data_IF_811735663599
#
_entry.id   IF_811735663599
#
_cell.length_a   1.000
_cell.length_b   1.000
_cell.length_c   1.000
_cell.angle_alpha   90.00
_cell.angle_beta   90.00
_cell.angle_gamma   90.00
#
_symmetry.space_group_name_H-M   'P 1'
#
loop_
_entity.id
_entity.type
_entity.pdbx_description
1 polymer ?
#
# COMPACT_ATOMS: atom_id res chain seq x y z
N UNK A 1 18.37 1.58 12.02
CA UNK A 1 17.67 1.91 10.78
C UNK A 1 16.84 1.11 10.36
N UNK A 2 15.83 1.60 10.69
CA UNK A 2 14.51 0.39 10.67
C UNK A 2 13.93 0.66 8.91
N UNK A 3 14.03 2.20 8.25
CA UNK A 3 13.27 2.40 7.02
C UNK A 3 14.10 1.65 6.09
N UNK A 4 14.81 0.42 6.04
CA UNK A 4 15.41 0.15 4.71
C UNK A 4 14.82 -1.03 3.68
N UNK A 5 13.91 -1.52 4.32
CA UNK A 5 12.98 -2.76 3.66
C UNK A 5 11.80 -2.25 3.18
N UNK A 6 10.97 -1.65 3.98
CA UNK A 6 10.00 -1.34 4.11
C UNK A 6 9.74 -0.23 2.61
N UNK A 7 10.73 1.08 2.39
CA UNK A 7 10.52 2.03 1.33
C UNK A 7 10.77 1.29 0.21
N UNK A 8 11.51 -0.03 0.38
CA UNK A 8 11.79 -0.49 -1.02
C UNK A 8 10.69 -1.15 -1.54
N UNK A 9 10.13 -1.63 -0.48
CA UNK A 9 8.57 -2.58 -1.03
C UNK A 9 7.33 -1.58 -1.13
N UNK A 10 7.79 -0.41 -0.57
CA UNK A 10 6.49 0.68 -0.80
C UNK A 10 6.82 1.04 -2.40
N UNK A 11 7.92 1.36 -2.40
CA UNK A 11 8.35 1.80 -4.03
C UNK A 11 8.10 0.57 -4.77
N UNK A 12 8.57 -0.41 -5.27
CA UNK A 12 8.36 -1.54 -5.96
C UNK A 12 6.68 -1.79 -6.11
N UNK A 13 5.67 -1.35 -4.69
CA UNK A 13 4.18 -1.18 -5.14
C UNK A 13 3.95 -0.10 -6.17
N UNK A 14 4.49 1.19 -5.53
CA UNK A 14 4.27 2.41 -6.60
C UNK A 14 3.99 2.33 -8.58
N UNK A 15 5.57 1.01 -8.41
CA UNK A 15 6.05 1.29 -9.70
C UNK A 15 5.17 -0.22 -10.48
N UNK A 16 4.24 -1.10 -9.59
CA UNK A 16 3.63 -1.73 -10.23
C UNK A 16 2.07 -1.39 -10.66
N UNK A 17 1.88 -0.48 -9.63
CA UNK A 17 0.52 0.25 -9.80
C UNK A 17 0.74 1.14 -11.19
N UNK A 18 1.75 2.21 -10.97
CA UNK A 18 1.95 3.07 -12.12
C UNK A 18 1.86 2.25 -13.43
N UNK A 19 3.23 1.06 -13.47
CA UNK A 19 2.55 0.29 -14.42
C UNK A 19 1.03 -0.71 -15.13
N UNK A 20 0.45 -0.23 -14.36
CA UNK A 20 -0.85 -1.00 -14.45
C UNK A 20 -2.00 0.22 -14.68
N UNK A 21 -1.60 1.40 -14.01
CA UNK A 21 -2.70 2.85 -14.88
C UNK A 21 -1.80 3.50 -16.02
N UNK A 22 -1.07 3.31 -16.15
CA UNK A 22 -0.28 3.91 -17.60
C UNK A 22 0.21 3.18 -18.65
N UNK A 23 0.19 2.10 -17.89
CA UNK A 23 0.73 0.86 -18.90
C UNK A 23 2.15 1.36 -19.76
N UNK A 24 2.37 0.25 -20.78
CA UNK A 24 3.78 0.77 -21.90
C UNK A 24 3.34 1.61 -23.14
N UNK A 25 4.09 2.97 -22.70
CA UNK A 25 3.85 3.84 -23.58
C UNK A 25 2.46 4.67 -23.46
N UNK A 26 1.59 4.77 -22.34
CA UNK A 26 0.85 5.52 -22.21
C UNK A 26 -0.50 4.78 -22.15
N UNK A 27 -0.83 3.42 -22.74
CA UNK A 27 -2.14 2.33 -22.88
C UNK A 27 -1.99 1.77 -21.90
N UNK A 28 -3.11 2.01 -20.66
CA UNK A 28 -3.56 0.70 -19.99
C UNK A 28 -2.86 -0.66 -20.79
N UNK A 29 -1.79 -1.37 -19.57
CA UNK A 29 -2.05 -2.83 -19.98
C UNK A 29 -2.80 -3.72 -19.40
N UNK A 30 -4.34 -4.10 -20.98
CA UNK A 30 -4.95 -5.02 -20.80
C UNK A 30 -4.39 -6.25 -21.38
N UNK A 31 -3.77 -6.81 -21.79
CA UNK A 31 -3.34 -7.57 -21.39
C UNK A 31 -3.74 -8.60 -20.45
N UNK A 32 -4.30 -9.74 -20.18
CA UNK A 32 -4.48 -10.87 -18.98
C UNK A 32 -3.78 -11.18 -18.20
N UNK A 33 -2.30 -11.65 -19.63
CA UNK A 33 -1.16 -12.45 -18.67
C UNK A 33 -0.20 -11.08 -18.10
N UNK A 34 -0.34 -10.12 -18.46
CA UNK A 34 0.74 -8.98 -17.71
C UNK A 34 -0.20 -8.90 -16.18
N UNK A 35 -1.65 -8.52 -16.71
CA UNK A 35 -2.57 -7.98 -15.25
C UNK A 35 -2.15 -8.88 -14.36
N UNK A 36 -1.89 -10.37 -14.24
CA UNK A 36 -2.07 -11.24 -13.80
C UNK A 36 -0.37 -11.76 -13.09
N UNK A 37 0.39 -11.39 -13.75
CA UNK A 37 1.67 -11.22 -13.60
C UNK A 37 1.76 -9.88 -12.44
N UNK A 38 1.47 -8.35 -12.83
CA UNK A 38 1.62 -7.35 -12.26
C UNK A 38 0.97 -8.05 -10.78
N UNK A 39 -0.55 -8.77 -10.13
CA UNK A 39 -1.08 -9.02 -9.32
C UNK A 39 -0.84 -9.81 -8.70
N UNK A 40 0.17 -10.72 -9.47
CA UNK A 40 0.96 -12.11 -8.36
C UNK A 40 2.34 -11.30 -7.67
N UNK A 41 2.83 -10.98 -8.39
CA UNK A 41 4.20 -10.30 -7.65
C UNK A 41 3.81 -8.87 -6.81
N UNK A 42 2.11 -8.37 -7.18
CA UNK A 42 1.64 -7.36 -5.96
C UNK A 42 1.71 -8.03 -4.35
N UNK A 43 0.51 -9.23 -4.53
CA UNK A 43 0.58 -10.26 -3.40
C UNK A 43 2.18 -10.38 -3.30
N UNK A 44 2.65 -10.59 -3.76
CA UNK A 44 4.16 -11.45 -3.31
C UNK A 44 4.93 -10.12 -2.51
N UNK A 45 4.92 -9.01 -2.98
CA UNK A 45 5.52 -8.05 -1.94
C UNK A 45 4.66 -7.73 -0.47
N UNK A 46 3.10 -8.08 -0.20
CA UNK A 46 2.64 -7.81 0.30
C UNK A 46 2.55 -8.55 1.38
N UNK A 47 2.78 -9.91 0.79
CA UNK A 47 3.62 -11.20 1.32
C UNK A 47 4.51 -11.12 2.87
N UNK A 48 5.70 -10.24 1.69
CA UNK A 48 6.90 -10.26 2.09
C UNK A 48 7.31 -8.92 2.81
N UNK A 49 6.32 -7.80 2.83
CA UNK A 49 6.22 -7.34 4.30
C UNK A 49 5.23 -7.57 5.23
N UNK A 50 4.06 -8.35 5.47
CA UNK A 50 3.68 -9.12 6.24
C UNK A 50 4.41 -10.06 7.07
N UNK A 51 5.35 -10.77 6.53
CA UNK A 51 6.17 -11.70 7.18
C UNK A 51 7.49 -10.86 7.96
N UNK A 52 7.94 -9.50 7.40
CA UNK A 52 8.84 -8.69 8.12
C UNK A 52 8.38 -8.29 8.78
N UNK A 53 7.08 -8.09 9.22
CA UNK A 53 6.45 -7.06 10.34
C UNK A 53 6.30 -8.26 11.76
N UNK A 54 5.92 -9.03 11.30
CA UNK A 54 5.67 -10.22 12.11
C UNK A 54 6.91 -10.97 12.76
N UNK A 55 7.96 -10.88 12.34
CA UNK A 55 9.24 -11.03 12.70
C UNK A 55 9.71 -9.69 13.66
N UNK A 56 9.71 -8.21 13.00
CA UNK A 56 10.31 -7.27 13.43
C UNK A 56 9.40 -6.57 15.12
N UNK A 57 8.37 -6.85 14.79
CA UNK A 57 6.97 -6.37 16.06
C UNK A 57 7.10 -7.69 17.02
N UNK A 58 7.56 -7.62 18.22
CA UNK A 58 6.94 -8.36 19.68
C UNK A 58 5.35 -8.57 19.36
N UNK A 59 5.31 -10.10 19.34
CA UNK A 59 3.52 -10.12 19.25
C UNK A 59 3.58 -10.19 20.64
N UNK A 60 2.42 -9.31 21.17
CA UNK A 60 1.96 -8.80 22.05
C UNK A 60 0.86 -10.04 22.73
N UNK A 61 1.00 -11.40 23.40
CA UNK A 61 0.06 -12.08 23.57
C UNK A 61 -1.30 -12.11 24.02
N UNK A 62 -2.08 -11.12 24.69
CA UNK A 62 -2.86 -10.71 25.43
C UNK A 62 -3.21 -9.30 24.83
N UNK A 63 -5.15 -10.16 24.01
CA UNK A 63 -6.27 -9.31 23.97
C UNK A 63 -6.13 -8.47 22.59
N UNK A 64 -5.42 -8.72 21.73
CA UNK A 64 -6.15 -7.61 20.24
C UNK A 64 -6.39 -8.69 19.53
N UNK A 65 -7.67 -7.36 18.87
CA UNK A 65 -9.18 -8.08 17.98
C UNK A 65 -8.42 -8.23 17.08
N UNK A 66 -8.55 -9.23 16.14
CA UNK A 66 -8.34 -9.54 15.33
C UNK A 66 -8.75 -9.05 13.75
N UNK A 67 -8.33 -8.19 13.29
CA UNK A 67 -8.21 -7.59 12.57
C UNK A 67 -7.92 -8.46 11.00
N UNK A 68 -8.96 -8.14 9.79
CA UNK A 68 -8.95 -8.84 8.67
C UNK A 68 -7.86 -8.25 7.58
N UNK A 69 -7.85 -6.86 8.45
CA UNK A 69 -6.56 -6.47 7.24
C UNK A 69 -4.87 -6.79 7.77
N UNK A 70 -3.97 -6.35 7.10
CA UNK A 70 -2.84 -6.68 7.55
C UNK A 70 -2.24 -4.95 6.86
N UNK A 71 -0.53 -5.01 7.14
CA UNK A 71 0.08 -3.85 7.14
C UNK A 71 0.53 -3.88 5.86
N UNK A 72 0.84 -4.88 4.82
CA UNK A 72 1.36 -5.32 3.64
C UNK A 72 0.27 -4.61 2.77
N UNK A 73 -1.35 -4.70 3.13
CA UNK A 73 -2.40 -4.87 2.44
C UNK A 73 -2.74 -2.84 2.42
N UNK A 74 -2.29 -2.24 3.63
CA UNK A 74 -2.67 -1.20 3.89
C UNK A 74 -1.69 -0.29 2.85
N UNK A 75 -0.35 -0.81 3.18
CA UNK A 75 1.32 -0.07 2.30
C UNK A 75 0.24 -0.43 1.30
N UNK A 76 -0.08 -1.32 0.40
CA UNK A 76 -0.56 -1.77 -1.27
C UNK A 76 -1.41 -0.76 -1.05
N UNK A 77 -2.18 -0.24 -0.55
CA UNK A 77 -3.22 1.13 -0.78
C UNK A 77 -2.99 2.31 -0.75
N UNK A 78 -1.53 2.01 0.02
CA UNK A 78 -1.22 3.98 0.01
C UNK A 78 -0.71 4.00 -0.80
N UNK A 79 0.02 3.16 -1.62
CA UNK A 79 0.83 3.10 -2.80
C UNK A 79 -0.05 2.88 -4.05
N UNK A 80 -1.19 2.43 -4.07
CA UNK A 80 -2.14 2.29 -5.55
C UNK A 80 -2.59 4.04 -4.73
N UNK A 81 -2.75 4.65 -4.14
CA UNK A 81 -3.55 5.95 -3.89
C UNK A 81 -2.73 6.88 -3.73
N UNK A 82 -1.37 6.40 -3.90
CA UNK A 82 -0.04 7.67 -4.49
C UNK A 82 -0.34 8.05 -5.84
N UNK A 83 -0.25 6.99 -6.56
CA UNK A 83 -0.16 6.62 -8.22
C UNK A 83 -1.28 7.42 -8.69
N UNK A 84 -2.40 7.24 -7.69
CA UNK A 84 -4.03 7.48 -8.60
C UNK A 84 -3.72 9.61 -8.18
N UNK A 85 -3.35 9.53 -7.12
CA UNK A 85 -2.96 11.17 -6.90
C UNK A 85 -1.96 12.41 -7.85
N UNK A 86 -0.94 11.34 -7.56
CA UNK A 86 -0.01 11.96 -9.33
C UNK A 86 -0.43 11.89 -10.48
N UNK A 87 -0.98 10.67 -10.60
CA UNK A 87 -1.50 10.93 -12.31
C UNK A 87 -2.44 12.25 -11.98
N UNK A 88 -3.47 12.33 -11.36
CA UNK A 88 -4.41 13.17 -11.03
C UNK A 88 -3.81 14.31 -11.42
N UNK A 89 -2.83 14.91 -10.44
CA UNK A 89 -1.97 15.96 -10.54
C UNK A 89 -1.33 16.69 -11.87
N UNK A 90 -1.17 15.25 -13.11
CA UNK A 90 -0.15 15.42 -14.06
C UNK A 90 -1.65 15.84 -15.44
N UNK A 91 -2.72 15.41 -15.15
CA UNK A 91 -3.47 14.77 -16.09
C UNK A 91 -4.88 15.77 -15.67
N UNK A 92 -5.08 16.21 -14.60
CA UNK A 92 -6.50 16.90 -14.40
C UNK A 92 -6.21 18.51 -13.89
N UNK A 93 -7.12 19.04 -14.17
CA UNK A 93 -6.95 20.86 -14.08
C UNK A 93 -6.83 20.71 -12.50
N UNK A 94 -5.66 22.36 -11.98
CA UNK A 94 -6.10 22.46 -10.73
C UNK A 94 -7.08 22.31 -9.81
N UNK A 95 -8.44 22.88 -10.63
CA UNK A 95 -9.51 22.68 -9.74
C UNK A 95 -10.63 21.89 -9.87
N UNK A 96 -10.04 20.74 -10.67
CA UNK A 96 -10.71 19.47 -10.75
C UNK A 96 -11.33 18.52 -9.51
N UNK A 97 -12.60 18.52 -9.20
CA UNK A 97 -12.98 17.96 -7.52
C UNK A 97 -12.21 16.48 -7.59
N UNK A 98 -12.09 15.86 -8.77
CA UNK A 98 -11.52 14.58 -8.99
C UNK A 98 -10.14 14.63 -8.45
N UNK A 99 -9.39 15.35 -8.65
CA UNK A 99 -7.79 16.00 -7.93
C UNK A 99 -8.10 15.69 -6.81
N UNK A 100 -9.07 16.81 -6.28
CA UNK A 100 -9.27 17.08 -4.74
C UNK A 100 -9.52 15.37 -4.17
N UNK A 101 -10.54 15.21 -4.86
CA UNK A 101 -10.38 13.27 -4.17
C UNK A 101 -9.46 12.57 -3.71
N UNK A 102 -9.23 12.31 -5.15
CA UNK A 102 -7.64 11.32 -5.15
C UNK A 102 -6.55 11.92 -4.05
N UNK A 103 -6.22 13.35 -3.89
CA UNK A 103 -5.45 14.00 -2.65
C UNK A 103 -6.05 13.67 -1.25
N UNK A 104 -7.75 13.84 -1.33
CA UNK A 104 -7.65 13.71 0.26
C UNK A 104 -7.95 12.34 0.31
N UNK A 105 -8.19 11.34 -0.58
CA UNK A 105 -8.22 9.34 0.09
C UNK A 105 -6.85 9.44 0.00
N UNK A 106 -5.78 9.47 -0.48
CA UNK A 106 -4.43 9.57 0.06
C UNK A 106 -3.75 10.37 1.54
N UNK A 107 -4.49 11.79 1.87
CA UNK A 107 -4.41 12.14 3.30
C UNK A 107 -5.15 10.91 4.15
N UNK A 108 -6.08 10.45 3.77
CA UNK A 108 -7.22 9.73 4.90
C UNK A 108 -6.60 8.29 5.11
N UNK A 109 -5.72 7.65 3.99
CA UNK A 109 -5.06 6.13 3.72
C UNK A 109 -3.62 6.48 4.38
N UNK A 110 -3.08 7.56 4.86
CA UNK A 110 -1.86 8.05 5.39
C UNK A 110 -1.81 8.08 7.05
N UNK A 111 -2.91 8.66 7.04
CA UNK A 111 -3.46 8.84 8.64
C UNK A 111 -4.23 7.57 9.23
N UNK A 112 -4.28 6.87 8.50
CA UNK A 112 -4.95 5.29 8.62
C UNK A 112 -3.68 4.74 9.14
N UNK A 113 -3.03 4.94 8.18
CA UNK A 113 -1.39 4.06 8.44
C UNK A 113 -0.86 4.34 9.95
N UNK A 114 -0.59 5.60 10.19
CA UNK A 114 0.09 5.72 10.91
C UNK A 114 -0.53 5.82 12.50
N UNK A 115 -2.01 5.64 12.49
CA UNK A 115 -3.03 5.33 13.88
C UNK A 115 -2.82 3.52 13.58
N UNK A 116 -2.27 3.15 12.55
CA UNK A 116 -1.92 1.73 12.50
C UNK A 116 -0.69 1.16 13.09
N UNK A 117 0.34 1.91 12.80
CA UNK A 117 1.77 1.70 13.23
C UNK A 117 1.74 1.98 15.02
N UNK A 118 1.11 3.18 15.21
CA UNK A 118 1.07 3.48 16.70
C UNK A 118 0.26 2.35 17.33
N UNK A 119 -0.71 2.00 16.87
CA UNK A 119 -0.82 0.76 17.61
C UNK A 119 -0.79 -0.94 17.70
N UNK A 120 0.27 -1.06 16.67
CA UNK A 120 1.13 -1.81 16.72
C UNK A 120 2.22 -1.63 17.45
N UNK A 121 2.85 -0.94 17.75
CA UNK A 121 3.93 -0.69 18.58
C UNK A 121 3.41 -0.18 19.74
N UNK A 122 2.04 0.36 20.63
CA UNK A 122 1.42 -0.04 21.41
C UNK A 122 1.14 -0.97 21.76
N UNK A 123 1.63 -2.69 21.40
CA UNK A 123 1.03 -3.81 21.33
C UNK A 123 -0.57 -3.96 21.49
N UNK A 124 -1.24 -3.09 20.92
CA UNK A 124 -2.54 -2.85 20.36
C UNK A 124 -3.14 -3.80 19.83
N UNK A 125 -2.42 -4.33 18.71
CA UNK A 125 -2.74 -5.20 17.53
C UNK A 125 -1.97 -6.18 16.88
N UNK A 126 -2.45 -7.74 17.20
CA UNK A 126 -1.97 -9.11 16.59
C UNK A 126 -2.55 -9.16 14.85
N UNK A 127 -1.06 -9.36 14.37
CA UNK A 127 -0.89 -9.61 12.92
C UNK A 127 -1.67 -11.06 12.40
N UNK A 128 -2.49 -11.10 11.54
CA UNK A 128 -2.77 -12.41 11.53
C UNK A 128 -1.09 -13.51 10.89
N UNK A 129 -0.85 -14.84 11.62
CA UNK A 129 -0.23 -15.68 11.29
C UNK A 129 -0.33 -16.52 10.35
N UNK A 130 0.10 -16.76 9.20
CA UNK A 130 -0.57 -17.68 8.19
C UNK A 130 0.07 -18.76 8.43
#
# INVERSE_FOLDING_TARGET
MVGGPLLWFARDLAVLHERRLVGRGGSVDTDPTVVLEIERRRVELVMAIDDWVARSVPQHRLGATLHTETVGAVIDRLAESSVRAHHALMTLDAHDERLHGAWHHLAELADAYDDLVRDILAGRRRLPEW
#
